data_IF_852598540639
#
_entry.id   IF_852598540639
#
_cell.length_a   1.000
_cell.length_b   1.000
_cell.length_c   1.000
_cell.angle_alpha   90.00
_cell.angle_beta   90.00
_cell.angle_gamma   90.00
#
_symmetry.space_group_name_H-M   'P 1'
#
loop_
_entity.id
_entity.type
_entity.pdbx_description
1 polymer ?
#
# COMPACT_ATOMS: atom_id res chain seq x y z
N UNK A 1 41.78 3.28 -5.38
CA UNK A 1 41.62 3.74 -6.81
C UNK A 1 40.06 3.27 -7.22
N UNK A 2 39.01 3.41 -7.56
CA UNK A 2 38.47 2.85 -8.50
C UNK A 2 38.54 2.53 -9.94
N UNK A 3 38.44 1.53 -9.66
CA UNK A 3 38.75 0.60 -11.11
C UNK A 3 37.93 1.12 -12.42
N UNK A 4 38.73 2.01 -13.33
CA UNK A 4 37.98 2.81 -14.10
C UNK A 4 37.41 1.56 -15.57
N UNK A 5 37.67 0.51 -15.35
CA UNK A 5 37.66 -0.13 -16.42
C UNK A 5 36.68 -0.67 -16.08
N UNK A 6 36.29 -1.14 -15.01
CA UNK A 6 34.83 -1.86 -14.26
C UNK A 6 33.96 -0.53 -14.32
N UNK A 7 34.19 0.14 -13.83
CA UNK A 7 32.61 1.64 -14.51
C UNK A 7 32.48 1.77 -15.99
N UNK A 8 33.19 1.89 -16.65
CA UNK A 8 33.38 2.28 -18.01
C UNK A 8 32.16 0.88 -18.55
N UNK A 9 32.37 -0.68 -18.20
CA UNK A 9 32.26 -1.80 -17.94
C UNK A 9 30.49 -1.99 -17.41
N UNK A 10 30.82 -1.63 -16.35
CA UNK A 10 29.15 -0.98 -16.09
C UNK A 10 28.14 -0.04 -16.63
N UNK A 11 29.03 1.10 -17.18
CA UNK A 11 27.98 2.40 -18.20
C UNK A 11 27.62 1.67 -19.69
N UNK A 12 28.73 0.79 -19.97
CA UNK A 12 28.22 -0.30 -21.36
C UNK A 12 27.51 -0.89 -21.25
N UNK A 13 27.00 -1.61 -20.26
CA UNK A 13 25.78 -3.21 -19.60
C UNK A 13 24.85 -2.10 -19.46
N UNK A 14 24.67 -0.62 -18.90
CA UNK A 14 23.46 -0.65 -17.92
C UNK A 14 23.51 1.06 -19.19
N UNK A 15 23.71 0.73 -20.66
CA UNK A 15 23.50 2.21 -20.99
C UNK A 15 22.12 2.81 -21.23
N UNK A 16 21.43 1.74 -21.25
CA UNK A 16 19.50 2.03 -21.61
C UNK A 16 19.43 2.59 -20.28
N UNK A 17 19.77 2.02 -18.95
CA UNK A 17 18.97 2.47 -17.93
C UNK A 17 19.63 4.18 -17.81
N UNK A 18 20.63 4.21 -18.08
CA UNK A 18 21.10 5.27 -18.18
C UNK A 18 20.59 6.60 -18.54
N UNK A 19 20.68 6.01 -19.87
CA UNK A 19 19.60 6.90 -21.01
C UNK A 19 18.05 7.11 -20.52
N UNK A 20 17.46 6.37 -19.83
CA UNK A 20 16.50 6.06 -19.27
C UNK A 20 16.06 7.17 -18.08
N UNK A 21 17.06 7.74 -17.29
CA UNK A 21 17.34 8.51 -16.14
C UNK A 21 17.46 9.73 -16.65
N UNK A 22 18.16 10.05 -17.77
CA UNK A 22 18.41 11.44 -18.37
C UNK A 22 17.26 11.59 -18.52
N UNK A 23 16.44 11.06 -19.73
CA UNK A 23 15.04 11.41 -19.94
C UNK A 23 14.07 11.46 -19.22
N UNK A 24 14.10 10.84 -17.88
CA UNK A 24 13.27 10.90 -17.06
C UNK A 24 13.50 12.56 -15.87
N UNK A 25 14.34 12.44 -16.46
CA UNK A 25 14.91 14.37 -15.80
C UNK A 25 14.45 15.49 -16.44
N UNK A 26 14.36 15.06 -17.38
CA UNK A 26 14.31 15.82 -18.39
C UNK A 26 12.97 16.28 -18.75
N UNK A 27 11.57 14.74 -18.80
CA UNK A 27 10.48 15.09 -18.76
C UNK A 27 10.39 15.78 -17.53
N UNK A 28 10.46 15.43 -16.10
CA UNK A 28 10.69 16.20 -14.92
C UNK A 28 10.15 17.80 -14.83
N UNK A 29 11.81 18.17 -15.92
CA UNK A 29 12.14 19.35 -15.60
C UNK A 29 11.09 19.62 -16.51
N UNK A 30 10.74 19.40 -17.45
CA UNK A 30 9.19 19.88 -18.80
C UNK A 30 8.18 20.17 -17.67
N UNK A 31 7.48 18.99 -17.37
CA UNK A 31 6.34 18.94 -16.62
C UNK A 31 6.61 20.08 -15.20
N UNK A 32 7.69 20.28 -14.77
CA UNK A 32 7.55 20.94 -13.46
C UNK A 32 7.40 22.60 -13.98
N UNK A 33 7.95 23.02 -15.09
CA UNK A 33 7.73 24.64 -15.77
C UNK A 33 6.33 24.73 -16.40
N UNK A 34 5.62 23.96 -15.83
CA UNK A 34 4.02 24.16 -16.32
C UNK A 34 3.02 24.54 -15.08
N UNK A 35 3.46 24.54 -13.99
CA UNK A 35 2.94 24.27 -12.72
C UNK A 35 3.23 25.67 -12.11
N UNK A 36 2.29 26.93 -12.57
CA UNK A 36 2.15 27.99 -11.77
C UNK A 36 0.46 28.36 -12.63
N UNK A 37 -0.38 28.02 -11.21
CA UNK A 37 -1.99 28.17 -11.61
C UNK A 37 -2.38 26.98 -11.28
N UNK A 38 -2.83 26.71 -10.32
CA UNK A 38 -3.86 25.93 -9.35
C UNK A 38 -3.99 26.21 -7.88
N UNK A 39 -4.79 27.15 -7.68
CA UNK A 39 -5.20 27.65 -6.29
C UNK A 39 -6.52 28.36 -7.11
N UNK A 40 -7.51 27.33 -7.49
CA UNK A 40 -9.04 28.52 -7.10
C UNK A 40 -9.92 27.07 -7.76
N UNK A 41 -10.39 26.22 -6.79
CA UNK A 41 -11.39 25.48 -7.02
C UNK A 41 -11.76 24.70 -5.64
N UNK A 42 -12.58 26.15 -5.39
CA UNK A 42 -13.34 26.18 -3.84
C UNK A 42 -14.37 27.39 -3.91
N UNK A 43 -14.95 27.25 -4.77
CA UNK A 43 -16.40 28.28 -5.12
C UNK A 43 -17.34 27.96 -5.88
N UNK A 44 -17.54 26.45 -6.56
CA UNK A 44 -18.37 25.84 -7.08
C UNK A 44 -19.27 25.03 -6.58
N UNK A 45 -19.78 25.12 -5.56
CA UNK A 45 -20.51 24.45 -4.66
C UNK A 45 -22.00 25.21 -4.37
N UNK A 46 -21.96 26.42 -4.14
CA UNK A 46 -22.75 27.30 -3.18
C UNK A 46 -23.97 27.88 -4.67
N UNK A 47 -24.00 27.54 -5.75
CA UNK A 47 -25.55 27.73 -6.88
C UNK A 47 -26.29 26.57 -6.14
N UNK A 48 -25.93 25.44 -6.49
CA UNK A 48 -27.40 24.38 -6.30
C UNK A 48 -28.00 24.30 -4.93
N UNK A 49 -27.81 25.25 -3.93
CA UNK A 49 -28.16 24.83 -2.53
C UNK A 49 -29.36 25.83 -2.35
N UNK A 50 -29.68 26.97 -3.36
CA UNK A 50 -31.01 27.62 -2.97
C UNK A 50 -32.26 27.53 -3.66
N UNK A 51 -32.08 26.63 -4.28
CA UNK A 51 -33.56 25.36 -5.44
C UNK A 51 -34.32 24.38 -4.31
N UNK A 52 -33.71 24.19 -3.02
CA UNK A 52 -33.93 22.79 -2.66
C UNK A 52 -34.85 22.89 -1.16
N UNK A 53 -34.57 24.30 -0.95
CA UNK A 53 -35.24 24.66 0.45
C UNK A 53 -36.86 24.93 0.40
N UNK A 54 -37.35 25.33 -0.79
CA UNK A 54 -38.74 25.50 -0.80
C UNK A 54 -39.66 24.22 -0.95
N UNK A 55 -38.96 22.90 -0.95
CA UNK A 55 -40.07 21.50 -0.77
C UNK A 55 -39.92 20.88 0.38
N UNK A 56 -39.40 21.34 1.73
CA UNK A 56 -39.32 20.37 2.85
C UNK A 56 -39.64 20.79 4.45
N UNK A 57 -40.95 20.78 4.10
CA UNK A 57 -41.90 20.49 5.23
C UNK A 57 -42.63 19.52 5.88
N UNK A 58 -42.59 18.39 4.48
CA UNK A 58 -43.26 17.14 5.05
C UNK A 58 -41.74 16.34 4.80
N UNK A 59 -41.08 16.24 4.26
CA UNK A 59 -39.53 15.78 4.19
C UNK A 59 -38.95 15.88 5.43
N UNK A 60 -39.20 17.10 6.22
CA UNK A 60 -38.64 17.37 7.44
C UNK A 60 -37.94 16.15 9.00
N UNK A 61 -39.91 15.42 9.15
CA UNK A 61 -40.00 14.32 10.25
C UNK A 61 -39.63 13.56 9.35
N UNK A 62 -39.82 12.48 8.42
CA UNK A 62 -38.79 12.07 7.75
C UNK A 62 -37.46 11.53 7.55
N UNK A 63 -36.74 12.73 7.20
CA UNK A 63 -35.33 12.84 7.32
C UNK A 63 -35.10 12.96 8.82
N UNK A 64 -35.46 13.46 9.70
CA UNK A 64 -35.16 13.17 11.44
C UNK A 64 -35.17 11.57 11.77
N UNK A 65 -36.32 11.00 11.19
CA UNK A 65 -36.33 9.66 11.34
C UNK A 65 -35.63 8.62 10.84
N UNK A 66 -34.92 9.09 9.34
CA UNK A 66 -33.93 8.39 8.73
C UNK A 66 -32.51 8.91 9.11
N UNK A 67 -32.32 10.25 9.56
CA UNK A 67 -31.02 10.37 9.88
C UNK A 67 -30.98 10.18 11.81
N UNK A 68 -31.50 9.67 12.14
CA UNK A 68 -31.97 9.02 13.49
C UNK A 68 -31.51 7.59 13.20
N UNK A 69 -32.24 6.74 12.74
CA UNK A 69 -31.80 5.13 12.21
C UNK A 69 -30.52 5.50 11.58
N UNK A 70 -30.15 6.16 10.48
CA UNK A 70 -28.63 6.04 10.17
C UNK A 70 -27.76 6.38 11.21
N UNK A 71 -27.80 7.17 12.23
CA UNK A 71 -27.12 7.45 13.14
C UNK A 71 -27.13 6.07 14.08
N UNK A 72 -27.93 5.88 14.25
CA UNK A 72 -27.91 4.10 15.30
C UNK A 72 -27.61 3.14 14.94
N UNK A 73 -27.51 2.63 13.73
CA UNK A 73 -26.67 1.93 12.70
C UNK A 73 -25.45 2.44 12.48
N UNK A 74 -25.01 3.48 12.38
CA UNK A 74 -23.40 3.87 12.69
C UNK A 74 -22.62 3.08 14.10
N UNK A 75 -23.41 4.29 14.96
CA UNK A 75 -23.28 3.49 16.61
C UNK A 75 -23.14 2.01 17.17
N UNK A 76 -23.78 1.40 16.21
CA UNK A 76 -23.61 0.22 16.36
C UNK A 76 -22.90 -0.52 15.82
N UNK A 77 -22.21 0.18 14.64
CA UNK A 77 -21.44 -0.35 13.50
C UNK A 77 -19.77 -0.12 14.82
N UNK A 78 -19.76 1.21 15.44
CA UNK A 78 -19.15 1.35 15.82
C UNK A 78 -18.86 0.49 17.49
N UNK A 79 -20.01 0.47 17.67
CA UNK A 79 -19.64 -0.32 19.48
C UNK A 79 -19.39 -1.51 18.80
N UNK A 80 -19.63 -2.18 17.80
CA UNK A 80 -19.12 -3.62 17.18
C UNK A 80 -17.83 -3.69 16.86
N UNK A 81 -17.33 -2.34 16.23
CA UNK A 81 -15.62 -2.28 15.61
C UNK A 81 -14.91 -2.65 17.21
N UNK A 82 -15.28 -1.92 17.96
CA UNK A 82 -14.64 -1.14 19.45
C UNK A 82 -14.67 -2.66 20.14
N UNK A 83 -15.62 -3.23 19.92
CA UNK A 83 -16.46 -4.55 20.84
C UNK A 83 -14.76 -6.17 20.44
N UNK A 84 -14.81 -5.55 19.18
CA UNK A 84 -13.81 -6.47 17.80
C UNK A 84 -12.27 -6.54 18.34
N UNK A 85 -12.39 -4.82 18.26
CA UNK A 85 -10.97 -4.26 17.98
C UNK A 85 -10.62 -4.63 20.07
N UNK A 86 -11.39 -4.89 20.77
CA UNK A 86 -10.75 -4.70 22.34
C UNK A 86 -10.59 -6.18 22.10
N UNK A 87 -11.66 -7.08 21.72
CA UNK A 87 -10.79 -8.70 21.56
C UNK A 87 -9.75 -9.17 20.79
N UNK A 88 -9.79 -8.83 20.02
CA UNK A 88 -8.33 -8.90 18.87
C UNK A 88 -7.20 -8.14 20.27
N UNK A 89 -7.12 -7.39 20.47
CA UNK A 89 -5.91 -6.38 21.36
C UNK A 89 -5.76 -7.65 22.28
N UNK A 90 -6.64 -7.88 23.28
CA UNK A 90 -6.80 -8.96 24.56
C UNK A 90 -6.08 -10.35 23.69
N UNK A 91 -6.71 -10.94 22.46
CA UNK A 91 -6.47 -12.50 22.05
C UNK A 91 -4.78 -12.06 21.47
N UNK A 92 -4.27 -11.13 21.22
CA UNK A 92 -3.14 -10.55 20.77
C UNK A 92 -2.44 -10.29 22.01
N UNK A 93 -2.48 -9.95 23.10
CA UNK A 93 -1.53 -9.41 24.27
C UNK A 93 -1.48 -10.96 24.31
N UNK A 94 -2.20 -11.92 24.54
CA UNK A 94 -2.65 -13.15 25.50
C UNK A 94 -1.49 -14.31 24.36
N UNK A 95 -1.85 -14.12 23.08
CA UNK A 95 -0.46 -14.44 21.91
C UNK A 95 1.01 -14.17 22.68
N UNK A 96 1.15 -13.09 22.68
CA UNK A 96 2.43 -11.97 23.15
C UNK A 96 2.94 -12.99 24.00
N UNK A 97 2.34 -12.57 25.14
CA UNK A 97 2.65 -13.79 26.55
C UNK A 97 2.90 -15.32 26.47
N UNK A 98 2.45 -15.96 25.04
CA UNK A 98 2.89 -16.92 25.67
C UNK A 98 4.01 -17.13 24.49
N UNK A 99 3.73 -16.55 23.66
CA UNK A 99 5.28 -16.03 22.54
C UNK A 99 6.42 -15.99 22.91
N UNK A 100 6.43 -15.26 24.40
CA UNK A 100 7.22 -14.68 25.11
C UNK A 100 8.29 -16.03 25.87
N UNK A 101 6.95 -16.68 26.57
CA UNK A 101 7.21 -17.60 27.77
C UNK A 101 7.87 -18.72 26.91
N UNK A 102 7.26 -19.24 25.60
CA UNK A 102 7.15 -20.57 24.93
C UNK A 102 9.35 -20.31 24.32
N UNK A 103 9.45 -19.07 23.43
CA UNK A 103 10.83 -18.07 23.45
C UNK A 103 11.53 -18.42 24.55
N UNK A 104 11.30 -17.89 25.48
CA UNK A 104 12.40 -18.29 26.48
C UNK A 104 12.58 -19.10 27.33
N UNK A 105 11.84 -20.22 27.17
CA UNK A 105 11.88 -21.51 26.46
C UNK A 105 12.67 -22.72 25.61
N UNK A 106 13.33 -21.65 24.92
CA UNK A 106 13.91 -21.91 23.81
C UNK A 106 13.36 -22.79 22.47
N UNK A 107 11.36 -23.13 22.52
CA UNK A 107 11.01 -23.72 21.73
C UNK A 107 10.84 -22.68 20.58
N UNK A 108 11.17 -23.42 18.85
CA UNK A 108 10.60 -22.43 17.91
C UNK A 108 9.76 -22.57 17.70
N UNK A 109 8.77 -21.00 17.73
CA UNK A 109 7.42 -20.79 17.34
C UNK A 109 6.87 -20.71 16.57
N UNK A 110 7.42 -20.55 15.31
CA UNK A 110 7.14 -20.35 14.12
C UNK A 110 8.08 -21.39 13.02
N UNK A 111 7.99 -22.42 12.87
CA UNK A 111 8.69 -23.34 12.30
C UNK A 111 8.85 -23.36 11.13
N UNK A 112 10.11 -23.42 10.41
CA UNK A 112 10.49 -23.31 8.87
C UNK A 112 9.97 -23.86 8.02
N UNK A 113 8.91 -23.63 7.56
CA UNK A 113 8.52 -24.72 6.51
C UNK A 113 8.46 -24.65 5.16
N UNK A 114 9.01 -23.60 4.43
CA UNK A 114 10.32 -24.04 3.26
C UNK A 114 11.54 -23.51 3.52
N UNK A 115 12.63 -23.98 2.69
CA UNK A 115 13.92 -23.54 2.79
C UNK A 115 13.53 -22.08 1.78
N UNK A 116 14.24 -21.27 1.93
CA UNK A 116 14.66 -20.06 0.96
C UNK A 116 15.06 -20.28 -0.03
N UNK A 117 14.61 -20.34 -0.89
CA UNK A 117 15.23 -20.31 -2.37
C UNK A 117 16.24 -19.08 -2.77
N UNK A 118 17.60 -19.14 -3.06
CA UNK A 118 18.56 -18.40 -3.67
C UNK A 118 18.04 -17.70 -4.90
N UNK A 119 17.90 -16.31 -5.13
CA UNK A 119 17.51 -15.65 -6.71
C UNK A 119 18.33 -15.28 -7.27
N UNK A 120 18.29 -15.43 -8.80
CA UNK A 120 19.35 -15.21 -9.67
C UNK A 120 19.80 -13.71 -9.46
N UNK A 121 18.51 -12.89 -9.53
CA UNK A 121 18.79 -11.21 -9.54
C UNK A 121 19.50 -10.76 -8.57
N UNK A 122 19.96 -9.48 -8.86
CA UNK A 122 20.65 -8.75 -7.45
C UNK A 122 19.83 -7.30 -7.26
N UNK A 123 20.80 -7.01 -6.86
CA UNK A 123 20.16 -4.97 -6.23
C UNK A 123 20.08 -4.59 -7.35
N UNK A 124 21.01 -4.69 -8.45
CA UNK A 124 20.95 -3.77 -9.68
C UNK A 124 19.95 -4.09 -10.39
N UNK A 125 19.07 -5.22 -10.20
CA UNK A 125 17.84 -4.98 -10.70
C UNK A 125 16.71 -4.86 -10.22
N UNK A 126 16.61 -4.43 -9.14
CA UNK A 126 15.24 -3.82 -8.46
C UNK A 126 15.51 -2.20 -9.31
N UNK A 127 17.08 -1.64 -9.22
CA UNK A 127 16.73 -0.08 -9.64
C UNK A 127 16.37 -0.26 -11.10
N UNK A 128 16.87 -1.21 -11.79
CA UNK A 128 16.50 -1.57 -13.28
C UNK A 128 15.04 -1.37 -13.59
N UNK A 129 14.07 -2.18 -12.65
CA UNK A 129 12.80 -2.30 -12.57
C UNK A 129 12.20 -0.60 -12.41
N UNK A 130 12.77 -0.58 -11.09
CA UNK A 130 12.34 1.01 -10.68
C UNK A 130 12.40 2.53 -12.38
N UNK A 131 13.60 2.20 -12.16
CA UNK A 131 13.89 3.19 -13.97
C UNK A 131 12.84 3.03 -15.05
N UNK A 132 12.55 1.49 -15.05
CA UNK A 132 11.69 1.15 -16.45
C UNK A 132 10.60 1.68 -15.96
N UNK A 133 9.97 1.37 -14.77
CA UNK A 133 8.68 1.67 -14.22
C UNK A 133 8.61 3.10 -14.39
N UNK A 134 9.04 3.50 -13.60
CA UNK A 134 8.90 5.42 -13.62
C UNK A 134 9.01 5.43 -15.17
N UNK A 135 10.23 5.33 -16.23
CA UNK A 135 10.17 5.82 -18.03
C UNK A 135 8.62 5.49 -18.86
N UNK A 136 8.38 4.29 -18.55
CA UNK A 136 7.07 3.75 -18.81
C UNK A 136 6.01 4.56 -18.33
N UNK A 137 5.88 5.10 -17.15
CA UNK A 137 4.95 5.79 -16.44
C UNK A 137 4.97 6.99 -16.41
N UNK A 138 6.07 7.85 -17.19
CA UNK A 138 6.06 9.25 -17.74
C UNK A 138 5.93 9.11 -19.36
N UNK A 139 6.21 7.82 -19.80
CA UNK A 139 5.74 8.06 -21.11
C UNK A 139 4.11 8.10 -21.41
N UNK A 140 3.67 7.28 -20.98
CA UNK A 140 2.28 6.81 -20.58
C UNK A 140 1.84 7.97 -20.54
N UNK A 141 1.84 8.70 -19.38
CA UNK A 141 1.34 10.31 -18.71
C UNK A 141 1.52 11.23 -20.11
N UNK A 142 2.68 11.63 -20.59
CA UNK A 142 2.91 12.20 -21.92
C UNK A 142 2.36 12.23 -22.79
N UNK A 143 2.01 10.86 -23.53
CA UNK A 143 1.55 10.24 -24.57
C UNK A 143 -0.03 11.09 -24.63
N UNK A 144 -0.63 10.07 -23.04
CA UNK A 144 -2.29 10.44 -22.97
C UNK A 144 -2.34 12.30 -22.71
N UNK A 145 -1.32 13.21 -22.29
CA UNK A 145 -1.50 14.18 -22.18
C UNK A 145 -1.40 15.24 -23.41
N UNK A 146 -1.01 14.35 -25.14
CA UNK A 146 -0.26 15.00 -26.49
C UNK A 146 -1.48 14.58 -26.92
N UNK A 147 -2.20 13.47 -26.73
CA UNK A 147 -3.14 12.79 -27.53
C UNK A 147 -4.62 13.71 -27.13
N UNK A 148 -4.67 13.62 -26.10
CA UNK A 148 -5.46 14.46 -25.28
C UNK A 148 -5.78 16.25 -25.39
N UNK A 149 -4.78 16.58 -25.62
CA UNK A 149 -4.83 18.20 -26.00
C UNK A 149 -4.35 17.89 -28.21
N UNK A 150 -4.10 17.47 -28.79
CA UNK A 150 -4.48 17.26 -30.08
C UNK A 150 -5.72 17.18 -30.83
N UNK A 151 -6.21 16.16 -29.58
CA UNK A 151 -7.84 16.15 -30.31
C UNK A 151 -8.68 16.09 -29.84
N UNK A 152 -8.35 17.26 -28.84
CA UNK A 152 -9.56 18.24 -27.68
C UNK A 152 -10.37 17.51 -26.76
N UNK A 153 -9.81 16.06 -26.56
CA UNK A 153 -10.83 15.26 -25.62
C UNK A 153 -10.79 15.53 -23.93
N UNK A 154 -11.99 15.47 -23.66
CA UNK A 154 -12.50 15.89 -22.10
C UNK A 154 -11.87 15.03 -21.28
N UNK A 155 -10.93 15.71 -20.20
CA UNK A 155 -10.28 14.99 -19.31
C UNK A 155 -11.53 14.55 -18.50
N UNK A 156 -11.42 12.86 -18.04
CA UNK A 156 -12.09 12.27 -16.81
C UNK A 156 -12.02 12.77 -15.76
N UNK A 157 -13.49 12.60 -14.92
CA UNK A 157 -12.99 13.33 -13.69
C UNK A 157 -11.72 12.71 -12.97
N UNK A 158 -11.50 13.76 -11.94
CA UNK A 158 -9.77 13.07 -10.89
C UNK A 158 -9.84 11.55 -10.21
N UNK A 159 -11.02 11.30 -9.99
CA UNK A 159 -11.41 9.98 -9.24
C UNK A 159 -10.91 9.12 -10.13
N UNK A 160 -11.34 9.04 -11.62
CA UNK A 160 -11.36 8.01 -12.71
C UNK A 160 -9.74 7.95 -13.40
N UNK A 161 -9.07 9.23 -12.79
CA UNK A 161 -7.88 9.92 -13.56
C UNK A 161 -6.99 8.74 -12.35
N UNK A 162 -7.12 9.28 -11.30
CA UNK A 162 -6.40 8.53 -10.29
C UNK A 162 -6.92 6.93 -10.50
N UNK A 163 -7.69 6.15 -10.10
CA UNK A 163 -8.24 4.97 -10.42
C UNK A 163 -7.30 3.93 -12.06
N UNK A 164 -7.26 4.77 -13.00
CA UNK A 164 -6.90 4.93 -14.05
C UNK A 164 -5.15 4.62 -14.35
N UNK A 165 -4.25 5.87 -13.25
CA UNK A 165 -3.30 5.79 -12.86
C UNK A 165 -2.90 4.65 -11.99
N UNK A 166 -3.42 4.40 -10.57
CA UNK A 166 -3.43 3.71 -10.19
C UNK A 166 -3.07 1.88 -10.74
N UNK A 167 -4.18 1.93 -11.94
CA UNK A 167 -4.49 0.53 -12.48
C UNK A 167 -3.58 0.49 -13.38
N UNK A 168 -2.60 1.42 -14.16
CA UNK A 168 -1.40 1.32 -14.99
C UNK A 168 -0.58 1.23 -14.22
N UNK A 169 0.00 1.82 -13.10
CA UNK A 169 1.32 2.29 -12.19
C UNK A 169 1.55 0.29 -11.64
N UNK A 170 0.13 0.05 -11.13
CA UNK A 170 0.41 -1.59 -10.84
C UNK A 170 0.16 -2.93 -11.87
N UNK A 171 -0.19 -2.20 -12.63
CA UNK A 171 0.24 -3.64 -14.05
C UNK A 171 1.01 -2.92 -14.94
N UNK A 172 2.11 -2.18 -15.13
CA UNK A 172 3.18 -1.99 -15.38
C UNK A 172 4.61 -2.80 -14.39
N UNK A 173 4.47 -2.45 -13.16
CA UNK A 173 5.52 -3.01 -12.03
C UNK A 173 5.42 -4.68 -12.22
N UNK A 174 4.02 -5.45 -12.53
CA UNK A 174 3.66 -6.31 -12.44
C UNK A 174 3.94 -6.61 -13.58
N UNK A 175 3.58 -6.39 -14.61
CA UNK A 175 4.57 -7.04 -16.11
C UNK A 175 5.98 -7.17 -16.23
N UNK A 176 6.38 -5.57 -15.25
CA UNK A 176 8.15 -5.75 -15.08
C UNK A 176 8.37 -6.87 -14.51
N UNK A 177 7.95 -7.25 -12.66
CA UNK A 177 7.96 -8.54 -12.69
C UNK A 177 8.16 -9.50 -13.36
N UNK A 178 7.21 -9.77 -13.82
CA UNK A 178 7.07 -11.37 -14.73
C UNK A 178 8.07 -11.51 -15.52
N UNK A 179 8.58 -10.06 -16.47
CA UNK A 179 9.34 -10.04 -17.05
C UNK A 179 10.82 -10.50 -16.68
N UNK A 180 11.24 -9.92 -15.88
CA UNK A 180 12.63 -10.05 -14.91
C UNK A 180 12.49 -11.58 -14.85
N UNK A 181 11.35 -11.45 -13.57
CA UNK A 181 11.18 -13.16 -13.01
C UNK A 181 11.87 -14.27 -14.04
N UNK A 182 10.57 -14.14 -15.07
CA UNK A 182 9.78 -15.40 -15.77
C UNK A 182 11.04 -15.26 -17.20
N UNK A 183 11.14 -14.36 -17.80
CA UNK A 183 11.33 -14.27 -19.06
C UNK A 183 13.11 -13.83 -18.98
N UNK A 184 13.53 -12.97 -18.34
CA UNK A 184 14.89 -12.69 -18.25
C UNK A 184 15.68 -13.62 -17.62
N UNK A 185 15.29 -14.24 -16.69
CA UNK A 185 15.93 -15.01 -15.49
C UNK A 185 15.36 -16.19 -15.74
N UNK A 186 14.62 -16.79 -16.62
CA UNK A 186 13.88 -18.07 -16.68
C UNK A 186 13.36 -18.46 -15.45
N UNK A 187 13.37 -18.19 -14.20
CA UNK A 187 12.87 -18.35 -13.26
C UNK A 187 11.27 -18.67 -13.01
N UNK A 188 10.98 -19.52 -11.99
CA UNK A 188 9.32 -19.68 -11.66
C UNK A 188 8.85 -19.02 -10.22
N UNK A 189 7.75 -18.72 -10.37
CA UNK A 189 6.68 -18.08 -9.75
C UNK A 189 7.08 -18.26 -8.04
N UNK A 190 7.36 -19.72 -7.74
CA UNK A 190 8.07 -20.45 -7.27
C UNK A 190 9.15 -19.71 -5.86
N UNK A 191 9.51 -19.36 -7.03
CA UNK A 191 11.22 -18.89 -6.56
C UNK A 191 10.89 -17.26 -5.71
N UNK A 192 9.65 -16.91 -6.35
CA UNK A 192 9.38 -15.69 -5.51
C UNK A 192 8.37 -15.58 -4.07
N UNK A 193 8.41 -17.09 -3.65
CA UNK A 193 7.67 -17.58 -2.63
C UNK A 193 6.22 -17.43 -3.49
N UNK A 194 5.70 -17.54 -4.46
CA UNK A 194 4.61 -17.05 -4.71
C UNK A 194 4.16 -19.27 -4.92
N UNK A 195 4.01 -20.10 -4.17
CA UNK A 195 3.41 -21.02 -4.31
C UNK A 195 2.47 -21.54 -2.70
N UNK A 196 1.44 -22.69 -3.12
CA UNK A 196 0.31 -22.70 -2.57
C UNK A 196 0.50 -23.52 -1.52
N UNK A 197 1.55 -24.13 -1.57
CA UNK A 197 2.33 -25.54 -0.65
C UNK A 197 1.27 -25.41 0.81
N UNK A 198 0.91 -26.24 1.38
CA UNK A 198 -0.09 -25.73 2.90
C UNK A 198 -0.57 -24.27 2.96
N UNK A 199 -1.35 -24.28 2.19
CA UNK A 199 -2.14 -22.89 2.31
C UNK A 199 -2.88 -22.84 3.22
N UNK A 200 -3.51 -23.51 3.59
CA UNK A 200 -4.79 -23.15 5.09
C UNK A 200 -3.70 -22.64 6.33
N UNK A 201 -2.41 -23.99 6.66
CA UNK A 201 -1.82 -23.25 7.74
C UNK A 201 -1.01 -21.88 7.10
N UNK A 202 -0.49 -21.61 5.97
CA UNK A 202 -0.16 -20.48 5.92
C UNK A 202 -1.06 -18.97 6.04
N UNK A 203 -1.95 -19.64 5.71
CA UNK A 203 -3.25 -18.28 5.96
C UNK A 203 -3.62 -18.18 7.45
N UNK A 204 -3.49 -19.42 8.28
CA UNK A 204 -3.73 -19.26 9.80
C UNK A 204 -2.67 -18.68 10.44
N UNK A 205 -1.46 -18.87 9.86
CA UNK A 205 -0.54 -18.50 10.41
C UNK A 205 -0.51 -17.29 10.19
N UNK A 206 -0.74 -16.52 9.01
CA UNK A 206 -1.05 -14.96 8.57
C UNK A 206 -2.00 -14.45 9.94
N UNK A 207 -3.26 -14.94 9.81
CA UNK A 207 -3.99 -14.28 10.35
C UNK A 207 -4.10 -14.46 12.17
N UNK A 208 -3.35 -15.49 12.65
CA UNK A 208 -2.26 -15.45 14.21
C UNK A 208 -1.39 -14.21 14.42
N UNK A 209 -0.29 -14.26 13.26
CA UNK A 209 0.53 -13.40 13.00
C UNK A 209 -0.05 -11.60 13.17
N UNK A 210 -1.38 -11.30 12.34
CA UNK A 210 -2.03 -10.15 12.49
C UNK A 210 -2.25 -9.72 14.31
N UNK A 211 -3.42 -10.91 14.79
CA UNK A 211 -4.26 -10.37 15.85
C UNK A 211 -2.53 -10.44 17.15
N UNK A 212 -2.01 -11.31 16.59
CA UNK A 212 -0.80 -11.31 17.38
C UNK A 212 0.23 -9.39 17.36
N UNK A 213 0.18 -9.01 16.49
CA UNK A 213 0.99 -8.03 16.28
C UNK A 213 -0.21 -6.72 16.77
N UNK A 214 -1.04 -6.74 16.23
CA UNK A 214 -2.27 -5.67 16.48
C UNK A 214 -2.26 -4.63 17.78
N UNK A 215 -2.15 -5.31 18.74
CA UNK A 215 -1.88 -4.44 20.54
C UNK A 215 -0.49 -3.44 20.23
N UNK A 216 0.81 -4.08 19.77
CA UNK A 216 2.14 -3.20 19.35
C UNK A 216 1.27 -2.11 17.92
N UNK A 217 0.56 -2.53 17.24
CA UNK A 217 0.23 -1.45 16.36
C UNK A 217 -0.48 -0.89 17.07
N UNK A 218 -1.61 -0.58 17.48
CA UNK A 218 -2.32 -0.01 18.52
C UNK A 218 -1.94 1.03 18.86
N UNK A 219 -0.99 0.35 20.25
CA UNK A 219 -0.05 1.48 20.75
C UNK A 219 0.73 2.89 20.12
N UNK A 220 1.22 1.92 19.23
CA UNK A 220 2.73 3.00 18.21
C UNK A 220 1.23 3.83 17.48
N UNK A 221 0.03 3.52 16.99
CA UNK A 221 -0.64 4.41 16.63
C UNK A 221 -1.18 5.52 17.06
N UNK A 222 -1.76 5.03 18.48
CA UNK A 222 -1.93 6.15 19.96
C UNK A 222 -0.77 7.04 19.99
N UNK A 223 0.68 7.02 20.22
CA UNK A 223 1.76 7.38 20.61
C UNK A 223 1.37 8.74 19.66
N UNK A 224 1.93 7.62 18.02
CA UNK A 224 2.03 8.69 16.84
C UNK A 224 0.74 9.64 16.30
N UNK A 225 -0.27 9.71 16.97
CA UNK A 225 -1.17 10.24 17.26
C UNK A 225 -1.25 11.29 18.32
N UNK A 226 -1.13 11.22 19.56
CA UNK A 226 -0.51 11.85 20.33
C UNK A 226 0.19 13.14 20.02
N UNK A 227 1.50 12.32 19.72
CA UNK A 227 2.71 13.61 19.39
C UNK A 227 2.01 14.50 17.89
N UNK A 228 1.60 13.66 16.99
CA UNK A 228 0.63 14.81 16.02
C UNK A 228 0.07 16.16 16.62
N UNK A 229 -0.57 15.67 17.69
CA UNK A 229 -1.93 16.55 18.40
C UNK A 229 -0.69 17.50 19.08
N UNK A 230 0.03 17.40 19.73
CA UNK A 230 0.77 17.94 20.05
C UNK A 230 1.82 19.15 19.43
N UNK A 231 1.89 18.37 18.07
CA UNK A 231 2.89 19.35 17.46
C UNK A 231 1.52 20.06 16.33
N UNK A 232 0.53 19.75 16.63
CA UNK A 232 -0.22 20.38 15.48
C UNK A 232 -0.75 20.05 14.29
N UNK A 233 0.36 18.52 14.18
CA UNK A 233 0.24 18.42 12.82
C UNK A 233 -0.98 17.97 12.34
N UNK A 234 -1.72 17.93 11.30
CA UNK A 234 -3.14 17.49 10.92
C UNK A 234 -2.53 16.57 9.76
N UNK A 235 -2.71 15.15 9.56
CA UNK A 235 -2.08 14.18 8.75
C UNK A 235 -2.94 14.62 7.19
N UNK A 236 -2.21 14.88 6.19
CA UNK A 236 -3.14 14.40 4.92
C UNK A 236 -3.16 13.03 4.99
N UNK A 237 -4.49 13.26 4.51
CA UNK A 237 -5.30 11.65 4.23
C UNK A 237 -4.51 11.08 2.81
N UNK A 238 -5.02 9.90 2.74
CA UNK A 238 -4.02 9.20 1.80
C UNK A 238 -4.99 9.42 0.49
N UNK A 239 -4.22 9.61 -0.79
CA UNK A 239 -5.61 9.41 -2.15
C UNK A 239 -6.38 9.22 -2.08
N UNK A 240 -5.80 7.71 -2.05
CA UNK A 240 -6.80 6.44 -2.35
C UNK A 240 -8.34 6.28 -1.44
N UNK A 241 -7.86 6.70 -0.13
CA UNK A 241 -8.59 6.63 0.86
C UNK A 241 -9.76 7.92 1.08
N UNK A 242 -8.87 9.16 0.68
CA UNK A 242 -10.04 10.21 0.43
C UNK A 242 -10.75 9.88 -0.93
N UNK A 243 -10.16 9.56 -1.75
CA UNK A 243 -11.35 9.36 -3.05
C UNK A 243 -12.67 7.79 -2.28
N UNK A 244 -12.28 7.38 -1.68
CA UNK A 244 -13.67 6.72 -1.33
C UNK A 244 -14.53 7.12 -0.15
N UNK A 245 -13.97 7.81 0.46
CA UNK A 245 -14.65 8.62 1.35
C UNK A 245 -15.56 9.83 0.55
N UNK A 246 -14.64 10.57 -0.77
CA UNK A 246 -15.70 11.85 -1.10
C UNK A 246 -16.79 10.72 -2.78
N UNK A 247 -16.37 9.47 -3.04
CA UNK A 247 -16.73 8.63 -3.88
C UNK A 247 -18.55 8.27 -3.57
N UNK A 248 -19.37 8.71 -4.67
CA UNK A 248 -20.84 8.31 -4.51
C UNK A 248 -21.15 7.02 -5.84
N UNK A 249 -19.96 6.89 -6.74
CA UNK A 249 -20.47 5.83 -7.86
C UNK A 249 -20.04 4.65 -6.99
N UNK A 250 -21.16 3.38 -6.88
CA UNK A 250 -20.60 2.03 -6.54
C UNK A 250 -19.55 1.22 -7.40
N UNK A 251 -19.51 1.77 -8.52
CA UNK A 251 -18.52 0.87 -9.25
C UNK A 251 -16.89 1.09 -8.87
N UNK A 252 -16.94 2.29 -8.83
CA UNK A 252 -15.48 3.26 -8.46
C UNK A 252 -15.70 2.34 -6.55
N UNK A 253 -16.16 2.65 -5.89
CA UNK A 253 -15.98 2.25 -4.55
C UNK A 253 -15.59 0.91 -4.50
N UNK A 254 -16.46 0.03 -5.23
CA UNK A 254 -16.08 -1.50 -5.00
C UNK A 254 -14.57 -1.21 -5.75
N UNK A 255 -14.26 -0.93 -6.99
CA UNK A 255 -13.09 -1.10 -7.49
C UNK A 255 -11.94 -0.64 -6.43
N UNK A 256 -11.83 0.78 -5.68
CA UNK A 256 -11.28 1.18 -4.80
C UNK A 256 -10.99 0.31 -3.65
N UNK A 257 -12.22 -0.52 -2.59
CA UNK A 257 -12.03 -1.58 -2.43
C UNK A 257 -11.42 -2.50 -2.65
N UNK A 258 -11.43 -3.26 -3.32
CA UNK A 258 -10.55 -4.59 -3.90
C UNK A 258 -9.25 -4.13 -4.09
N UNK A 259 -8.86 -3.31 -5.04
CA UNK A 259 -7.56 -2.59 -4.81
C UNK A 259 -6.86 -2.10 -3.79
N UNK A 260 -7.60 -1.51 -2.80
CA UNK A 260 -6.91 -0.80 -1.62
C UNK A 260 -6.72 -2.47 -0.14
N UNK A 261 -7.60 -3.53 -0.47
CA UNK A 261 -7.59 -4.38 0.33
C UNK A 261 -6.79 -5.39 -0.04
N UNK A 262 -6.98 -5.72 -1.44
CA UNK A 262 -6.29 -7.06 -1.82
C UNK A 262 -5.26 -6.75 -2.80
N UNK A 263 -5.88 -5.97 -4.18
CA UNK A 263 -4.65 -6.20 -5.32
C UNK A 263 -3.06 -5.31 -4.91
N UNK A 264 -3.45 -3.99 -4.14
CA UNK A 264 -2.38 -3.42 -3.72
C UNK A 264 -1.49 -4.12 -2.66
N UNK A 265 -2.53 -4.60 -1.69
CA UNK A 265 -1.46 -5.80 -0.71
C UNK A 265 -0.22 -6.26 -1.65
N UNK A 266 -1.26 -7.37 -2.27
CA UNK A 266 -0.75 -8.40 -3.17
C UNK A 266 0.05 -8.09 -4.07
N UNK A 267 0.47 -7.18 -5.16
CA UNK A 267 1.42 -6.29 -6.05
C UNK A 267 2.85 -5.99 -5.24
N UNK A 268 2.42 -5.56 -3.38
CA UNK A 268 3.46 -5.39 -3.19
C UNK A 268 4.31 -5.91 -2.45
N UNK A 269 3.80 -7.34 -1.64
CA UNK A 269 4.40 -8.44 -1.22
C UNK A 269 5.11 -8.98 -2.44
N UNK A 270 4.44 -9.13 -3.63
CA UNK A 270 5.48 -9.73 -4.66
C UNK A 270 6.59 -8.71 -4.69
N UNK A 271 6.62 -7.22 -4.95
CA UNK A 271 7.53 -6.41 -5.26
C UNK A 271 8.44 -6.74 -4.11
N UNK A 272 7.81 -6.21 -2.45
CA UNK A 272 8.94 -5.86 -1.65
C UNK A 272 9.56 -7.26 -1.23
N UNK A 273 8.58 -8.24 -0.81
CA UNK A 273 9.00 -9.29 0.01
C UNK A 273 9.81 -10.42 -1.59
N UNK A 274 8.69 -10.79 -2.16
CA UNK A 274 9.35 -11.93 -3.34
C UNK A 274 10.68 -11.20 -4.24
N UNK A 275 10.86 -9.83 -4.14
CA UNK A 275 12.31 -9.42 -5.21
C UNK A 275 13.13 -8.41 -4.59
N UNK A 276 12.15 -7.49 -4.32
CA UNK A 276 13.26 -7.02 -3.24
C UNK A 276 13.32 -7.22 -2.02
N UNK A 277 13.46 -7.66 -1.30
CA UNK A 277 13.94 -8.30 -0.12
C UNK A 277 15.22 -9.67 -0.42
N UNK A 278 14.41 -10.07 -1.35
CA UNK A 278 15.12 -11.46 -1.56
C UNK A 278 16.67 -10.78 -2.24
N UNK A 279 17.15 -10.23 -3.14
CA UNK A 279 17.90 -9.31 -3.47
C UNK A 279 18.90 -8.41 -2.81
N UNK A 280 17.89 -7.67 -1.80
CA UNK A 280 18.98 -7.45 -0.31
C UNK A 280 19.78 -8.37 0.40
N UNK A 281 18.96 -9.50 0.83
CA UNK A 281 19.23 -10.81 1.36
C UNK A 281 20.31 -11.69 0.46
N UNK A 282 20.77 -11.58 -0.47
CA UNK A 282 21.89 -11.69 -1.14
C UNK A 282 23.29 -10.90 -1.21
N UNK A 283 22.97 -9.68 -0.82
CA UNK A 283 24.15 -9.04 -0.87
C UNK A 283 24.09 -8.08 0.57
N UNK A 284 23.40 -8.30 1.72
CA UNK A 284 23.65 -7.59 2.71
C UNK A 284 23.30 -8.71 3.98
N UNK A 285 22.64 -9.98 3.57
CA UNK A 285 22.06 -10.85 4.58
C UNK A 285 21.08 -11.11 5.04
N UNK A 286 20.76 -11.54 5.81
CA UNK A 286 18.96 -11.92 6.55
C UNK A 286 18.85 -10.41 7.55
N UNK A 287 19.15 -10.24 8.40
CA UNK A 287 18.61 -9.28 9.58
C UNK A 287 18.97 -7.72 8.51
N UNK A 288 20.00 -7.49 8.29
CA UNK A 288 19.58 -5.90 7.19
C UNK A 288 18.45 -6.14 6.23
N UNK A 289 18.51 -6.95 5.61
CA UNK A 289 17.61 -7.17 4.36
C UNK A 289 16.14 -6.74 4.94
N UNK A 290 15.83 -7.59 5.90
CA UNK A 290 14.30 -7.37 7.08
C UNK A 290 14.12 -5.83 7.58
N UNK A 291 15.29 -5.44 7.52
CA UNK A 291 15.03 -3.90 8.49
C UNK A 291 14.99 -2.97 7.00
N UNK A 292 16.14 -3.25 5.93
CA UNK A 292 15.38 -1.91 5.04
C UNK A 292 14.57 -2.46 3.82
N UNK A 293 14.49 -3.36 3.68
CA UNK A 293 12.67 -4.33 3.10
C UNK A 293 11.69 -2.95 3.88
N UNK A 294 11.66 -3.53 4.98
CA UNK A 294 10.40 -2.71 5.90
C UNK A 294 10.81 -0.99 5.82
N UNK A 295 12.11 -0.94 5.84
CA UNK A 295 12.07 0.96 6.16
C UNK A 295 11.70 1.36 4.57
N UNK A 296 12.21 1.02 3.49
CA UNK A 296 11.91 1.68 2.16
C UNK A 296 10.50 1.07 1.46
N UNK A 297 9.90 0.30 2.33
CA UNK A 297 8.33 -0.08 2.10
C UNK A 297 7.57 1.28 2.91
N UNK A 298 7.81 1.27 4.21
CA UNK A 298 7.33 2.77 5.43
C UNK A 298 7.67 4.03 4.05
N UNK A 299 8.82 4.18 4.28
CA UNK A 299 9.46 5.25 3.29
C UNK A 299 8.54 5.45 2.10
N UNK A 300 8.32 4.78 1.61
CA UNK A 300 7.45 5.15 0.47
C UNK A 300 5.88 5.22 0.62
N UNK A 301 5.41 5.30 1.79
CA UNK A 301 4.26 5.51 1.55
C UNK A 301 4.01 7.15 2.44
N UNK A 302 4.54 7.53 2.21
CA UNK A 302 4.94 8.84 2.50
C UNK A 302 4.22 9.69 3.85
N UNK A 303 3.41 8.92 4.47
CA UNK A 303 3.29 9.33 5.99
C UNK A 303 3.82 8.98 6.82
N UNK A 304 3.61 10.55 7.82
CA UNK A 304 4.70 10.73 9.29
C UNK A 304 3.92 9.89 10.08
N UNK A 305 2.68 10.22 10.60
CA UNK A 305 1.92 9.37 11.11
C UNK A 305 1.52 8.11 10.96
N UNK A 306 1.74 7.40 9.71
CA UNK A 306 2.09 6.05 9.34
C UNK A 306 2.78 5.38 9.64
N UNK A 307 4.13 6.06 9.60
CA UNK A 307 5.65 5.84 9.11
C UNK A 307 5.89 4.51 10.14
N UNK A 308 5.27 4.60 11.64
CA UNK A 308 6.64 3.88 12.30
C UNK A 308 5.55 2.23 12.58
N UNK A 309 3.81 2.62 12.09
CA UNK A 309 3.07 1.63 12.33
C UNK A 309 3.56 0.82 11.35
N UNK A 310 3.63 1.16 9.92
CA UNK A 310 4.24 0.80 8.49
C UNK A 310 5.43 -0.15 8.59
N UNK A 311 6.16 0.60 9.66
CA UNK A 311 7.99 -0.03 9.62
C UNK A 311 7.56 -1.52 10.29
N UNK A 312 6.71 -1.16 11.76
CA UNK A 312 6.56 -2.48 11.76
C UNK A 312 5.39 -3.60 11.75
N UNK A 313 4.88 -3.13 11.51
CA UNK A 313 4.26 -4.24 9.60
C UNK A 313 5.38 -4.51 9.29
N UNK A 314 5.71 -3.88 7.81
CA UNK A 314 6.67 -3.96 6.89
C UNK A 314 7.76 -5.23 7.80
N UNK A 315 8.32 -4.76 9.15
CA UNK A 315 9.47 -5.93 9.53
C UNK A 315 8.81 -7.12 9.77
N UNK A 316 7.47 -7.35 10.21
CA UNK A 316 6.83 -8.75 10.76
C UNK A 316 6.41 -9.32 9.14
N UNK A 317 5.94 -8.37 7.93
CA UNK A 317 6.14 -8.97 6.56
C UNK A 317 7.12 -9.83 6.28
N UNK A 318 8.49 -8.67 6.62
CA UNK A 318 9.73 -9.83 6.06
C UNK A 318 9.90 -10.49 6.76
N UNK A 319 9.81 -10.91 7.90
CA UNK A 319 9.99 -11.75 8.83
C UNK A 319 9.11 -12.91 9.16
N UNK A 320 7.72 -12.93 8.03
CA UNK A 320 6.98 -14.16 7.88
C UNK A 320 7.83 -14.58 6.52
N UNK A 321 7.80 -14.37 5.99
CA UNK A 321 8.21 -14.46 4.68
C UNK A 321 9.80 -14.98 4.55
N UNK A 322 10.25 -14.65 5.43
CA UNK A 322 12.17 -14.76 5.73
C UNK A 322 11.75 -16.30 6.19
N UNK A 323 10.80 -17.16 6.93
CA UNK A 323 10.74 -18.11 8.20
C UNK A 323 9.89 -18.52 7.32
N UNK A 324 8.89 -18.35 6.34
CA UNK A 324 8.04 -19.68 5.76
C UNK A 324 8.71 -19.86 4.14
N UNK A 325 9.26 -19.02 3.77
CA UNK A 325 9.59 -19.19 2.02
C UNK A 325 8.07 -18.98 1.29
N UNK A 326 6.82 -18.74 2.02
CA UNK A 326 6.51 -18.28 1.20
C UNK A 326 5.55 -16.85 1.13
N UNK A 327 4.65 -15.94 0.17
CA UNK A 327 4.29 -14.65 0.47
C UNK A 327 3.22 -14.76 1.13
N UNK A 328 2.30 -16.22 1.39
CA UNK A 328 1.05 -16.46 1.65
C UNK A 328 0.88 -15.69 3.12
N UNK A 329 1.33 -16.01 4.04
CA UNK A 329 1.39 -15.35 5.77
C UNK A 329 1.19 -13.77 5.72
N UNK A 330 2.24 -13.34 4.42
CA UNK A 330 2.76 -11.77 4.46
C UNK A 330 1.53 -10.91 3.85
N UNK A 331 1.10 -11.85 2.67
CA UNK A 331 -0.16 -11.23 1.94
C UNK A 331 -1.74 -11.14 2.74
N UNK A 332 -1.33 -12.33 3.76
CA UNK A 332 -2.85 -12.19 4.99
C UNK A 332 -2.43 -11.32 5.41
N UNK A 333 -1.31 -11.43 5.91
CA UNK A 333 -1.28 -9.88 7.21
C UNK A 333 -1.81 -8.67 6.66
N UNK A 334 -1.25 -8.59 5.41
CA UNK A 334 -1.60 -7.04 4.77
C UNK A 334 -2.95 -6.64 4.82
N UNK A 335 -3.32 -7.63 3.82
CA UNK A 335 -4.82 -7.80 3.58
C UNK A 335 -5.55 -7.40 4.96
N UNK A 336 -5.28 -8.37 5.67
CA UNK A 336 -6.01 -8.19 7.39
C UNK A 336 -5.99 -6.67 7.80
N UNK A 337 -4.49 -5.99 7.52
CA UNK A 337 -4.65 -4.67 7.73
C UNK A 337 -4.90 -3.69 7.34
N UNK A 338 -5.00 -3.81 5.73
CA UNK A 338 -5.69 -2.43 5.14
C UNK A 338 -7.48 -3.11 5.44
N UNK A 339 -7.86 -3.85 5.11
CA UNK A 339 -9.21 -4.41 5.46
C UNK A 339 -9.86 -3.80 6.54
N UNK A 340 -8.73 -3.68 8.01
CA UNK A 340 -9.44 -3.26 9.20
C UNK A 340 -9.26 -2.10 9.12
N UNK A 341 -8.15 -1.39 8.52
CA UNK A 341 -8.41 -0.05 8.91
C UNK A 341 -9.40 1.02 7.43
N UNK A 342 -9.32 0.30 6.62
CA UNK A 342 -10.32 0.47 5.47
C UNK A 342 -11.95 0.88 6.52
N UNK A 343 -12.05 -0.80 7.05
CA UNK A 343 -13.53 -0.88 7.33
C UNK A 343 -13.77 0.16 8.32
N UNK A 344 -12.30 0.54 9.62
CA UNK A 344 -12.92 1.80 10.26
C UNK A 344 -13.20 3.43 9.58
N UNK A 345 -12.02 3.41 8.80
CA UNK A 345 -12.32 4.60 8.13
C UNK A 345 -13.86 4.65 7.67
N UNK A 346 -14.28 3.46 6.91
CA UNK A 346 -15.92 3.72 6.51
C UNK A 346 -16.69 4.26 7.13
N UNK A 347 -17.22 3.01 8.50
CA UNK A 347 -17.33 3.50 9.51
C UNK A 347 -17.85 4.96 10.05
N UNK A 348 -16.33 5.79 10.19
CA UNK A 348 -15.84 7.11 10.44
C UNK A 348 -16.42 7.85 9.52
N UNK A 349 -16.81 7.67 7.92
CA UNK A 349 -17.47 8.21 6.78
C UNK A 349 -18.99 8.38 7.47
N UNK A 350 -19.40 7.06 7.84
CA UNK A 350 -20.86 7.10 8.30
C UNK A 350 -21.58 7.89 9.27
N UNK A 351 -20.93 8.55 10.72
CA UNK A 351 -20.86 9.49 11.09
C UNK A 351 -20.89 11.14 10.53
N UNK A 352 -20.38 11.14 9.55
CA UNK A 352 -20.24 12.59 8.72
C UNK A 352 -21.51 13.16 8.15
N UNK A 353 -21.82 11.73 7.39
CA UNK A 353 -23.01 11.61 6.24
C UNK A 353 -24.40 12.06 7.14
#
# INVERSE_FOLDING_TARGET
>A
MVNIKKILSFIKNNRLYIVLLILIVILRLISTSGNLLEEEELKVSSQRMKNIEEKLANIESLKESLINQNKLRVYFQLLFFIIVFILVFVVGVIIDIVFVVLKTNRREIIPKTYPFQRVSWSFVDVFRIIILYLSISYLISFGCGFIGGFFNLDMPDKIVQMATNITLSYGIISILLIYFVVFRYKNRFKMIGLHFKSFFKNVFLGAVSYVAIAPILGIVIFITTIVSSYFKYTPKPHPVLNALLVEDRLSLIIYLLLFVCILGPVVEEIFFRGFFYAALKKSIGKTYAILMSALFFAWLHMTLVGFFPILILGILLAYLYEKNGTLIPSIIVHIAHNSATTAFLLILKGLSS
#
